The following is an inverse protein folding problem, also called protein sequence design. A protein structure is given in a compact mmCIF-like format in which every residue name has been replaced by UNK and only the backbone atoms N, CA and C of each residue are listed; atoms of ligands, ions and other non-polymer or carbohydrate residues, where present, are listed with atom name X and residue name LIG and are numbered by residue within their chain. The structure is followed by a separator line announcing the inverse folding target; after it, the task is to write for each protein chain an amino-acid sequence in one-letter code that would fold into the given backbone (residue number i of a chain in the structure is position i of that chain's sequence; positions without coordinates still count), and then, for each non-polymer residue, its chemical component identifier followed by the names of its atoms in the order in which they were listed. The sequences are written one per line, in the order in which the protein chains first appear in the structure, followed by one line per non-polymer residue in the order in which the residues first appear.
data_IF_903711579129
#
_entry.id   IF_903711579129
#
_cell.length_a   1.000
_cell.length_b   1.000
_cell.length_c   1.000
_cell.angle_alpha   90.00
_cell.angle_beta   90.00
_cell.angle_gamma   90.00
#
_symmetry.space_group_name_H-M   'P 1'
#
loop_
_entity.id
_entity.type
_entity.pdbx_description
1 polymer ?
#
# COMPACT_ATOMS: atom_id res chain seq x y z
N UNK A 1 -1.95 -16.48 -11.53
CA UNK A 1 -3.01 -15.77 -10.08
C UNK A 1 -4.79 -16.69 -10.30
N UNK A 2 -4.91 -17.05 -9.65
CA UNK A 2 -6.59 -17.27 -9.55
C UNK A 2 -7.46 -16.04 -9.92
N UNK A 3 -8.42 -16.76 -10.44
CA UNK A 3 -9.73 -15.33 -10.11
C UNK A 3 -9.99 -14.71 -9.04
N UNK A 4 -10.09 -15.24 -8.38
CA UNK A 4 -10.17 -14.37 -6.69
C UNK A 4 -9.30 -14.23 -6.23
N UNK A 5 -8.09 -14.69 -6.36
CA UNK A 5 -6.99 -13.66 -5.97
C UNK A 5 -6.50 -12.44 -6.83
N UNK A 6 -7.06 -12.65 -8.10
CA UNK A 6 -7.23 -11.13 -9.11
C UNK A 6 -8.24 -9.93 -8.33
N UNK A 7 -9.61 -10.48 -7.97
CA UNK A 7 -10.81 -10.09 -7.47
C UNK A 7 -10.06 -9.03 -6.37
N UNK A 8 -9.29 -10.13 -5.05
CA UNK A 8 -8.81 -9.65 -4.36
C UNK A 8 -7.88 -8.48 -4.50
N UNK A 9 -6.57 -8.66 -5.58
CA UNK A 9 -5.67 -7.61 -5.59
C UNK A 9 -6.30 -6.48 -6.64
N UNK A 10 -7.77 -6.73 -6.80
CA UNK A 10 -8.48 -5.35 -7.66
C UNK A 10 -9.40 -4.86 -6.47
N UNK A 11 -9.46 -5.01 -4.96
CA UNK A 11 -9.93 -5.01 -4.18
C UNK A 11 -9.07 -3.94 -3.20
N UNK A 12 -8.06 -4.35 -3.11
CA UNK A 12 -6.80 -4.07 -2.44
C UNK A 12 -6.14 -2.68 -3.37
N UNK A 13 -6.38 -2.25 -4.85
CA UNK A 13 -5.92 -1.46 -5.49
C UNK A 13 -6.93 -0.40 -5.31
N UNK A 14 -8.70 -0.44 -5.10
CA UNK A 14 -9.37 0.51 -4.53
C UNK A 14 -9.11 1.18 -3.21
N UNK A 15 -8.37 0.54 -2.28
CA UNK A 15 -7.92 0.95 -1.15
C UNK A 15 -6.53 1.25 -1.07
N UNK A 16 -5.91 1.31 -2.04
CA UNK A 16 -4.20 2.21 -1.65
C UNK A 16 -4.97 3.36 -2.87
N UNK A 17 -6.01 3.23 -3.73
CA UNK A 17 -6.35 4.44 -4.71
C UNK A 17 -7.00 5.38 -3.94
N UNK A 18 -7.57 4.97 -2.72
CA UNK A 18 -8.62 6.07 -1.95
C UNK A 18 -7.47 6.66 -0.83
N UNK A 19 -6.11 6.41 -0.30
CA UNK A 19 -5.41 6.68 0.43
C UNK A 19 -3.99 7.49 -0.58
N UNK A 20 -4.10 7.69 -1.67
CA UNK A 20 -3.13 7.92 -3.01
C UNK A 20 -3.83 8.95 -3.39
N UNK A 21 -4.95 9.31 -3.43
CA UNK A 21 -5.92 9.94 -4.49
C UNK A 21 -5.66 11.51 -4.41
N UNK A 22 -5.24 12.00 -3.61
CA UNK A 22 -4.64 13.26 -2.99
C UNK A 22 -3.25 13.60 -3.43
N UNK A 23 -2.28 12.91 -3.89
CA UNK A 23 -0.88 12.68 -4.04
C UNK A 23 -0.70 13.01 -5.83
N UNK A 24 -0.31 13.93 -6.36
CA UNK A 24 0.27 14.10 -8.13
C UNK A 24 1.62 14.81 -7.86
N UNK A 25 2.34 14.35 -8.50
CA UNK A 25 2.50 12.65 -9.23
C UNK A 25 2.75 11.60 -8.24
N UNK A 26 2.20 10.87 -8.21
CA UNK A 26 2.60 9.40 -7.12
C UNK A 26 3.66 8.07 -7.63
N UNK A 27 4.55 8.40 -7.12
CA UNK A 27 5.34 7.27 -7.89
C UNK A 27 4.56 5.63 -6.86
N UNK A 28 4.61 4.47 -7.50
CA UNK A 28 4.49 3.45 -7.36
C UNK A 28 5.49 2.50 -7.13
N UNK A 29 6.38 1.85 -6.43
CA UNK A 29 7.03 1.16 -6.19
C UNK A 29 6.86 -0.41 -5.83
N UNK A 30 6.89 -1.13 -6.51
CA UNK A 30 6.61 -2.51 -6.51
C UNK A 30 7.33 -4.06 -6.55
N UNK A 31 7.69 -4.33 -5.97
CA UNK A 31 7.88 -5.64 -5.87
C UNK A 31 7.57 -6.63 -7.38
N UNK A 32 8.48 -7.28 -7.74
CA UNK A 32 8.31 -8.02 -8.96
C UNK A 32 7.68 -9.37 -8.67
N UNK A 33 6.46 -9.38 -7.99
CA UNK A 33 5.26 -10.26 -7.30
C UNK A 33 4.53 -10.19 -8.55
N UNK A 34 3.73 -11.31 -8.91
CA UNK A 34 2.23 -11.15 -9.57
C UNK A 34 1.33 -10.11 -9.39
N UNK A 35 1.19 -10.56 -7.33
CA UNK A 35 0.50 -9.64 -6.94
C UNK A 35 0.49 -8.03 -6.71
N UNK A 36 2.06 -7.87 -6.59
CA UNK A 36 2.26 -6.43 -6.66
C UNK A 36 2.01 -5.75 -7.15
N UNK A 37 2.72 -6.53 -9.02
CA UNK A 37 2.10 -6.13 -10.44
C UNK A 37 1.05 -5.47 -10.81
N UNK A 38 -0.06 -6.74 -10.12
CA UNK A 38 -1.37 -6.71 -10.26
C UNK A 38 -1.84 -5.04 -9.96
N UNK A 39 -1.26 -5.11 -8.55
CA UNK A 39 -2.26 -3.75 -7.43
C UNK A 39 -1.54 -2.59 -8.32
N UNK A 40 -0.30 -2.63 -8.30
CA UNK A 40 0.48 -1.63 -8.42
C UNK A 40 -0.44 -0.86 -10.36
N UNK A 41 -0.59 -1.80 -11.21
CA UNK A 41 -1.25 -1.85 -12.84
C UNK A 41 -2.77 -1.52 -12.41
N UNK A 42 -3.52 -1.70 -11.52
CA UNK A 42 -4.68 -1.23 -11.04
C UNK A 42 -4.96 0.04 -10.70
N UNK A 43 -3.88 0.68 -9.88
CA UNK A 43 -3.94 2.04 -8.82
C UNK A 43 -3.47 3.05 -9.91
N UNK A 44 -2.39 2.76 -11.18
CA UNK A 44 -2.00 3.39 -12.28
C UNK A 44 -3.30 3.74 -13.20
N UNK A 45 -4.13 3.03 -13.45
CA UNK A 45 -5.15 2.65 -14.52
C UNK A 45 -6.61 3.23 -13.83
N UNK A 46 -6.55 3.38 -12.65
CA UNK A 46 -7.68 4.26 -11.78
C UNK A 46 -7.04 5.88 -11.43
N UNK A 47 -5.86 5.87 -11.48
CA UNK A 47 -5.29 7.48 -11.81
C UNK A 47 -5.42 7.84 -12.83
N UNK A 48 -5.15 7.06 -14.02
CA UNK A 48 -5.30 7.49 -15.27
C UNK A 48 -6.71 7.80 -15.48
N UNK A 49 -7.54 7.15 -15.20
CA UNK A 49 -8.91 7.49 -15.66
C UNK A 49 -9.34 8.88 -15.03
N UNK A 50 -9.22 8.96 -14.14
CA UNK A 50 -9.13 10.68 -13.31
C UNK A 50 -7.77 11.83 -13.85
N UNK A 51 -6.99 11.86 -14.40
CA UNK A 51 -6.29 12.33 -15.46
C UNK A 51 -4.85 12.43 -14.50
N UNK A 52 -4.73 11.94 -13.20
CA UNK A 52 -3.87 12.41 -12.53
C UNK A 52 -2.18 11.37 -13.11
N UNK A 53 -1.13 11.91 -12.71
CA UNK A 53 0.25 11.25 -12.99
C UNK A 53 0.64 10.03 -12.04
N UNK A 54 1.54 9.57 -12.82
CA UNK A 54 1.66 8.17 -12.26
C UNK A 54 2.88 7.67 -12.33
N UNK A 55 4.06 7.33 -12.01
CA UNK A 55 4.96 6.93 -12.32
C UNK A 55 4.91 4.95 -12.18
N UNK A 56 5.63 4.11 -12.71
CA UNK A 56 5.22 2.96 -12.11
C UNK A 56 6.67 2.09 -12.01
N UNK A 57 7.03 1.65 -10.63
CA UNK A 57 9.04 1.03 -11.15
C UNK A 57 8.73 0.14 -10.07
N UNK A 58 9.89 -0.96 -10.28
CA UNK A 58 10.79 -1.68 -9.54
C UNK A 58 11.08 -1.36 -7.85
N UNK A 59 10.77 -1.68 -7.09
CA UNK A 59 11.68 -1.24 -6.13
C UNK A 59 12.59 -1.00 -5.89
N UNK A 60 13.59 -2.37 -6.45
CA UNK A 60 14.97 -2.27 -6.61
C UNK A 60 16.12 -1.42 -7.69
N UNK A 61 14.94 -0.48 -8.29
CA UNK A 61 15.16 0.45 -9.62
C UNK A 61 14.92 2.05 -9.04
N UNK A 62 14.00 2.29 -8.25
CA UNK A 62 13.55 3.32 -7.61
C UNK A 62 14.28 4.50 -7.23
N UNK A 63 13.99 5.64 -8.31
CA UNK A 63 14.37 6.84 -7.48
C UNK A 63 14.15 7.10 -6.48
N UNK A 64 14.06 8.53 -6.24
CA UNK A 64 13.18 9.64 -5.33
C UNK A 64 12.21 10.37 -5.40
N UNK A 65 11.30 10.59 -4.67
CA UNK A 65 9.71 10.92 -5.14
C UNK A 65 9.11 11.90 -4.01
N UNK A 66 8.17 12.92 -4.08
CA UNK A 66 7.38 13.50 -2.69
C UNK A 66 6.37 12.31 -2.07
N UNK A 67 5.95 11.84 -3.31
CA UNK A 67 4.44 10.67 -3.12
C UNK A 67 4.88 9.54 -3.59
N UNK A 68 4.58 8.60 -2.69
CA UNK A 68 5.23 6.79 -2.88
C UNK A 68 4.04 6.36 -2.53
N UNK A 69 3.85 5.19 -3.16
CA UNK A 69 3.36 3.85 -2.80
C UNK A 69 4.13 2.61 -3.02
N UNK A 70 4.26 2.00 -1.84
CA UNK A 70 5.14 0.84 -1.53
C UNK A 70 4.21 -0.64 -1.38
N UNK A 71 4.80 -1.19 -2.47
CA UNK A 71 4.17 -2.20 -2.60
C UNK A 71 4.92 -3.61 -2.75
N UNK A 72 4.83 -4.45 -1.62
CA UNK A 72 5.19 -5.53 -0.96
C UNK A 72 4.44 -6.46 -0.76
N UNK A 73 5.04 -7.61 -1.06
CA UNK A 73 4.39 -8.77 -0.40
C UNK A 73 4.57 -9.50 0.95
N UNK A 74 3.67 -10.02 1.80
CA UNK A 74 3.91 -10.63 2.85
C UNK A 74 4.93 -11.92 2.27
N UNK A 75 5.72 -12.69 3.50
CA UNK A 75 6.45 -14.03 3.04
C UNK A 75 7.81 -13.73 2.80
N UNK A 76 8.31 -12.38 2.23
CA UNK A 76 9.36 -12.13 2.08
C UNK A 76 10.60 -12.14 3.35
N UNK A 77 11.76 -12.49 3.02
CA UNK A 77 12.96 -12.51 3.66
C UNK A 77 13.37 -10.94 3.57
N UNK A 78 13.72 -9.90 4.52
CA UNK A 78 14.26 -8.96 4.29
C UNK A 78 13.20 -7.85 3.79
N UNK A 79 11.70 -8.12 4.28
CA UNK A 79 10.29 -7.08 3.97
C UNK A 79 10.88 -5.68 4.50
N UNK A 80 11.24 -5.77 5.59
CA UNK A 80 11.34 -4.31 6.63
C UNK A 80 12.18 -4.01 5.93
N UNK A 81 13.21 -4.42 5.54
CA UNK A 81 14.57 -3.67 5.04
C UNK A 81 14.50 -3.03 3.66
N UNK A 82 13.44 -3.70 2.86
CA UNK A 82 13.21 -2.95 1.58
C UNK A 82 12.24 -2.37 1.31
N UNK A 83 11.18 -2.26 2.57
CA UNK A 83 10.21 -1.15 3.18
C UNK A 83 10.90 -0.10 3.45
N UNK A 84 11.65 0.05 4.93
CA UNK A 84 12.62 1.12 4.52
C UNK A 84 13.35 1.62 4.10
N UNK A 85 13.82 1.01 3.12
CA UNK A 85 14.71 1.14 1.88
C UNK A 85 13.71 1.95 0.64
N UNK A 86 12.77 1.81 0.50
CA UNK A 86 11.77 2.26 -0.31
C UNK A 86 11.55 3.75 0.37
N UNK A 87 11.39 3.80 2.09
CA UNK A 87 10.67 5.14 2.77
C UNK A 87 11.64 6.15 2.79
N UNK A 88 13.26 5.64 2.95
CA UNK A 88 14.30 6.38 2.53
C UNK A 88 14.38 7.62 1.50
N UNK A 89 13.45 7.16 0.39
CA UNK A 89 13.56 7.73 -1.28
C UNK A 89 12.13 8.53 -1.50
N UNK A 90 11.31 8.36 -0.55
CA UNK A 90 9.95 8.65 -0.02
C UNK A 90 10.28 10.55 0.54
N UNK A 91 9.85 11.77 0.09
CA UNK A 91 10.53 12.48 1.04
C UNK A 91 9.37 13.58 1.83
N UNK A 92 7.76 13.45 1.51
CA UNK A 92 6.85 13.53 1.96
C UNK A 92 5.71 12.73 2.25
N UNK A 93 5.32 12.15 1.72
CA UNK A 93 4.09 10.99 2.08
C UNK A 93 4.39 9.99 1.21
N UNK A 94 4.35 8.86 1.92
CA UNK A 94 4.87 7.65 1.71
C UNK A 94 3.38 6.47 2.21
N UNK A 95 2.55 6.30 1.64
CA UNK A 95 2.07 5.07 1.29
C UNK A 95 2.60 3.82 1.96
N UNK A 96 2.50 2.65 2.64
CA UNK A 96 2.63 1.58 2.56
C UNK A 96 1.69 0.44 2.51
N UNK A 97 1.82 -0.54 1.69
CA UNK A 97 1.38 -1.95 1.51
C UNK A 97 1.31 -2.59 3.41
N UNK A 98 -0.03 -2.80 3.85
CA UNK A 98 -0.04 -3.38 4.88
C UNK A 98 1.04 -4.16 5.56
N UNK A 99 1.37 -5.49 4.84
CA UNK A 99 2.72 -5.89 5.36
C UNK A 99 3.92 -5.00 5.33
N UNK A 100 4.21 -4.38 5.12
CA UNK A 100 5.38 -3.81 4.54
C UNK A 100 5.32 -2.91 5.50
N UNK A 101 3.88 -1.87 5.64
CA UNK A 101 4.18 -0.97 6.91
C UNK A 101 4.70 -1.66 8.13
N UNK A 102 3.70 -3.04 8.54
CA UNK A 102 3.98 -3.84 9.81
C UNK A 102 5.45 -4.27 9.40
N UNK A 103 6.13 -5.07 8.91
CA UNK A 103 7.37 -5.66 9.17
C UNK A 103 8.48 -3.97 9.08
N UNK A 104 8.47 -3.11 8.24
CA UNK A 104 9.63 -1.57 8.52
C UNK A 104 9.11 -1.01 9.77
N UNK A 105 7.88 -0.87 10.56
CA UNK A 105 7.93 -0.50 11.70
C UNK A 105 8.29 -1.22 13.05
N UNK A 106 8.57 -2.54 12.68
CA UNK A 106 9.63 -3.22 13.90
C UNK A 106 10.99 -3.15 13.53
N UNK A 107 11.66 -2.66 12.62
CA UNK A 107 13.27 -2.74 12.18
C UNK A 107 13.57 -1.03 12.96
N UNK A 108 14.90 -1.03 13.57
CA UNK A 108 15.80 -0.39 14.21
C UNK A 108 15.57 0.75 12.70
N UNK A 109 15.78 2.33 12.75
CA UNK A 109 16.07 3.10 12.29
C UNK A 109 14.46 3.20 11.43
N UNK A 110 13.36 2.58 11.39
CA UNK A 110 11.77 3.13 11.40
C UNK A 110 11.75 4.46 11.40
N UNK A 111 11.59 4.81 12.69
CA UNK A 111 11.00 6.43 13.25
C UNK A 111 11.86 7.24 13.27
N UNK A 112 13.19 7.47 12.93
CA UNK A 112 13.81 8.24 11.93
C UNK A 112 13.60 8.71 10.86
N UNK A 113 13.71 7.46 9.92
CA UNK A 113 13.33 7.18 8.80
C UNK A 113 12.04 7.95 8.01
N UNK A 114 11.06 8.19 8.79
CA UNK A 114 9.60 8.24 8.80
C UNK A 114 9.77 9.66 9.63
N UNK A 115 10.36 10.27 10.53
CA UNK A 115 10.17 11.43 11.00
C UNK A 115 10.51 12.67 9.44
N UNK A 116 9.56 13.71 9.96
CA UNK A 116 9.30 14.54 9.08
C UNK A 116 8.44 14.27 7.48
N UNK A 117 8.12 12.58 7.51
CA UNK A 117 7.23 12.60 6.69
C UNK A 117 5.97 11.85 7.28
N UNK A 118 4.81 12.03 6.40
CA UNK A 118 3.50 11.23 6.60
C UNK A 118 3.87 9.82 6.34
N UNK A 119 3.72 9.03 7.44
CA UNK A 119 3.45 7.62 6.58
C UNK A 119 1.76 7.04 6.59
N UNK A 120 1.27 6.14 5.46
CA UNK A 120 -0.24 6.16 5.44
C UNK A 120 -0.05 4.63 5.24
N UNK A 121 -1.11 3.84 5.87
CA UNK A 121 -1.38 2.45 5.73
C UNK A 121 -3.26 2.15 5.75
N UNK A 122 -3.41 1.19 5.38
CA UNK A 122 -4.93 0.55 6.01
C UNK A 122 -4.40 -0.50 6.11
N UNK A 123 -5.77 -0.99 7.59
CA UNK A 123 -5.31 -2.22 7.83
C UNK A 123 -7.21 -2.96 8.21
N UNK A 124 -7.61 -3.82 7.76
CA UNK A 124 -8.73 -4.73 8.40
C UNK A 124 -8.79 -5.08 9.55
N UNK A 125 -9.14 -4.45 10.63
CA UNK A 125 -9.44 -4.77 11.95
C UNK A 125 -10.47 -5.28 12.06
N UNK A 126 -11.71 -5.07 11.72
CA UNK A 126 -12.90 -5.41 12.00
C UNK A 126 -13.44 -6.15 10.48
N UNK A 127 -14.15 -7.34 10.68
CA UNK A 127 -15.20 -8.05 9.87
C UNK A 127 -15.76 -6.66 8.81
N UNK A 128 -15.63 -6.40 7.51
CA UNK A 128 -16.45 -5.42 6.75
C UNK A 128 -15.96 -3.93 6.41
N UNK A 129 -15.43 -4.16 7.53
CA UNK A 129 -14.35 -2.49 7.72
C UNK A 129 -13.00 -2.36 7.46
N UNK A 130 -12.62 -1.25 6.79
CA UNK A 130 -11.16 -0.90 6.49
C UNK A 130 -10.39 0.50 7.15
N UNK A 131 -9.90 0.01 7.99
CA UNK A 131 -9.72 1.53 8.70
C UNK A 131 -8.47 2.05 7.94
N UNK A 132 -8.18 3.50 7.75
CA UNK A 132 -7.32 3.78 7.08
C UNK A 132 -6.65 5.01 8.76
N UNK A 133 -5.06 4.68 8.52
CA UNK A 133 -4.34 5.14 9.51
C UNK A 133 -3.08 6.11 8.72
N UNK A 134 -2.97 6.95 9.84
CA UNK A 134 -1.99 8.20 9.04
C UNK A 134 -0.84 8.40 10.40
N UNK A 135 0.78 7.85 10.29
CA UNK A 135 1.72 8.05 10.89
C UNK A 135 2.59 9.58 10.81
N UNK A 136 2.57 10.14 11.72
CA UNK A 136 3.58 11.25 11.30
C UNK A 136 4.30 12.05 12.98
N UNK A 137 5.84 11.64 12.63
CA UNK A 137 6.72 11.84 13.79
C UNK A 137 6.17 10.86 15.15
N UNK A 138 5.99 9.38 14.13
CA UNK A 138 5.52 8.60 15.80
C UNK A 138 4.09 8.33 16.26
N UNK A 139 3.79 9.29 15.82
CA UNK A 139 1.92 9.65 16.56
C UNK A 139 1.48 8.85 15.40
N UNK A 140 0.90 7.44 15.57
CA UNK A 140 -0.35 7.05 14.31
C UNK A 140 -2.04 7.30 14.92
N UNK A 141 -2.44 8.05 14.24
CA UNK A 141 -4.21 8.03 14.36
C UNK A 141 -4.70 7.54 13.58
N UNK A 142 -6.23 6.97 13.52
CA UNK A 142 -6.84 6.55 12.45
C UNK A 142 -7.51 7.77 11.95
N UNK A 143 -7.07 7.79 10.50
CA UNK A 143 -7.39 9.09 9.46
C UNK A 143 -8.69 8.71 8.89
N UNK A 144 -9.44 7.42 9.02
CA UNK A 144 -10.66 7.56 8.41
C UNK A 144 -11.37 5.63 8.34
N UNK A 145 -12.77 5.33 8.21
CA UNK A 145 -13.13 3.91 8.29
C UNK A 145 -13.94 4.10 7.18
N UNK A 146 -13.74 2.94 6.43
CA UNK A 146 -14.43 2.62 5.24
C UNK A 146 -15.12 1.11 5.29
N UNK A 147 -16.36 1.34 5.24
CA UNK A 147 -16.93 -0.04 5.17
C UNK A 147 -17.35 -1.20 3.71
N UNK A 148 -16.95 -1.72 3.53
CA UNK A 148 -16.97 -2.70 2.74
C UNK A 148 -18.37 -2.96 2.52
N UNK A 149 -18.86 -2.99 1.10
CA UNK A 149 -20.08 -3.11 0.33
C UNK A 149 -20.38 -4.53 0.31
N UNK A 150 -21.78 -5.20 0.25
CA UNK A 150 -21.79 -6.63 0.45
C UNK A 150 -20.96 -7.44 -0.82
N UNK A 151 -20.50 -6.51 -2.00
CA UNK A 151 -20.07 -7.19 -2.83
C UNK A 151 -18.28 -7.11 -2.58
N UNK A 152 -18.32 -6.00 -2.10
CA UNK A 152 -16.63 -6.49 -1.55
C UNK A 152 -16.45 -6.99 -0.34
N UNK A 153 -17.09 -7.60 0.73
CA UNK A 153 -17.25 -8.47 1.45
C UNK A 153 -16.98 -9.80 0.64
N UNK A 154 -17.29 -10.36 0.00
CA UNK A 154 -17.89 -11.29 -1.15
C UNK A 154 -16.76 -11.36 -1.41
N UNK A 155 -15.97 -10.96 -2.21
CA UNK A 155 -14.38 -10.95 -2.56
C UNK A 155 -13.62 -11.42 -1.57
N UNK A 156 -13.59 -9.99 -0.16
CA UNK A 156 -12.94 -10.61 0.62
C UNK A 156 -12.89 -12.20 0.92
N UNK A 157 -14.33 -12.43 1.05
CA UNK A 157 -14.33 -13.80 1.46
C UNK A 157 -14.36 -15.48 0.54
N UNK A 158 -14.42 -14.98 -0.58
CA UNK A 158 -13.64 -15.38 -1.69
C UNK A 158 -12.37 -15.97 -1.32
N UNK A 159 -11.73 -14.65 -1.54
CA UNK A 159 -9.94 -15.11 -1.29
C UNK A 159 -9.54 -16.45 -0.35
N UNK A 160 -10.29 -15.50 1.15
CA UNK A 160 -9.93 -15.78 2.22
C UNK A 160 -9.94 -17.57 2.32
N UNK A 161 -11.48 -18.43 2.10
CA UNK A 161 -11.71 -19.56 1.74
C UNK A 161 -10.39 -20.33 1.29
N UNK A 162 -9.71 -20.18 0.17
CA UNK A 162 -8.47 -20.45 -1.02
C UNK A 162 -7.01 -20.40 0.42
N UNK A 163 -7.04 -19.67 1.55
CA UNK A 163 -5.85 -19.19 1.64
C UNK A 163 -6.04 -19.02 3.40
N UNK A 164 -6.96 -19.43 3.95
CA UNK A 164 -6.81 -19.59 5.50
C UNK A 164 -7.52 -20.98 5.59
#
# INVERSE_FOLDING_TARGET
MEPEEVGYRALLAVVYWDLTRDLNPLHVFYERTESCVSIASAVAALRLAVGLETEVEPIEGAGEADYGLVLAGPYREGLGELALGALRRIRRVAVLHTPAYFAASEIEGFAETAKGREVRYAAREAPGEITYYRAVDGNVEAAGVRRLSPYEQMIVKMYELKHL
#
